data_IF_822522189911
#
_entry.id   IF_822522189911
#
_cell.length_a   1.000
_cell.length_b   1.000
_cell.length_c   1.000
_cell.angle_alpha   90.00
_cell.angle_beta   90.00
_cell.angle_gamma   90.00
#
_symmetry.space_group_name_H-M   'P 1'
#
loop_
_entity.id
_entity.type
_entity.pdbx_description
1 polymer ?
#
# COMPACT_ATOMS: atom_id res chain seq x y z
N UNK A 1 -8.05 4.67 -13.54
CA UNK A 1 -6.43 4.44 -13.27
C UNK A 1 -6.55 3.36 -12.42
N UNK A 2 -5.32 2.27 -12.34
CA UNK A 2 -5.13 1.39 -11.13
C UNK A 2 -4.03 1.87 -10.97
N UNK A 3 -3.54 1.86 -9.38
CA UNK A 3 -2.70 1.76 -8.69
C UNK A 3 -2.01 0.45 -8.29
N UNK A 4 -0.56 -0.05 -8.87
CA UNK A 4 0.24 -0.98 -9.01
C UNK A 4 1.09 -1.21 -7.94
N UNK A 5 1.33 -2.26 -7.34
CA UNK A 5 2.78 -1.79 -6.02
C UNK A 5 3.35 -3.74 -6.66
N UNK A 6 4.30 -3.55 -6.42
CA UNK A 6 5.08 -4.78 -6.42
C UNK A 6 5.93 -4.91 -5.10
N UNK A 7 6.42 -6.21 -4.34
CA UNK A 7 7.04 -5.98 -3.54
C UNK A 7 7.37 -7.83 -4.18
N UNK A 8 8.92 -7.88 -3.62
CA UNK A 8 9.78 -8.89 -3.74
C UNK A 8 10.39 -9.46 -2.25
N UNK A 9 10.36 -10.86 -2.16
CA UNK A 9 11.27 -11.47 -1.38
C UNK A 9 12.05 -13.01 -1.64
N UNK A 10 13.65 -12.67 -1.29
CA UNK A 10 14.31 -14.37 -1.66
C UNK A 10 14.09 -14.89 -0.75
N UNK A 11 13.97 -16.40 -0.85
CA UNK A 11 13.47 -17.37 -0.28
C UNK A 11 15.30 -18.28 0.38
N UNK A 12 15.82 -18.42 0.18
CA UNK A 12 16.96 -18.33 0.43
C UNK A 12 17.23 -18.02 1.76
N UNK A 13 16.85 -16.48 1.56
CA UNK A 13 17.59 -15.67 3.15
C UNK A 13 16.38 -15.43 4.05
N UNK A 14 15.05 -16.07 3.87
CA UNK A 14 14.46 -16.40 4.90
C UNK A 14 14.88 -17.12 5.64
N UNK A 15 14.77 -17.08 7.11
CA UNK A 15 15.34 -17.22 8.63
C UNK A 15 14.51 -18.84 9.00
N UNK A 16 14.69 -19.94 7.97
CA UNK A 16 14.45 -21.58 8.70
C UNK A 16 14.94 -22.04 8.16
N UNK A 17 14.93 -23.45 8.29
CA UNK A 17 15.77 -24.40 8.25
C UNK A 17 14.85 -24.97 6.93
N UNK A 18 13.66 -25.67 6.98
CA UNK A 18 12.91 -26.10 6.32
C UNK A 18 12.31 -25.68 4.86
N UNK A 19 13.12 -25.88 3.66
CA UNK A 19 12.96 -25.60 2.49
C UNK A 19 10.85 -24.93 2.22
N UNK A 20 9.74 -25.64 2.65
CA UNK A 20 8.90 -25.44 2.74
C UNK A 20 8.78 -23.92 3.26
N UNK A 21 8.86 -24.04 4.24
CA UNK A 21 8.83 -22.99 5.59
C UNK A 21 9.90 -21.84 5.12
N UNK A 22 10.89 -22.03 4.72
CA UNK A 22 11.35 -20.87 3.81
C UNK A 22 10.66 -20.10 2.71
N UNK A 23 9.83 -21.19 1.28
CA UNK A 23 8.93 -20.71 0.92
C UNK A 23 7.92 -19.89 0.87
N UNK A 24 6.91 -20.44 2.47
CA UNK A 24 6.32 -19.91 3.00
C UNK A 24 5.99 -18.74 3.57
N UNK A 25 7.85 -18.41 4.05
CA UNK A 25 8.11 -16.75 4.79
C UNK A 25 8.17 -15.99 3.63
N UNK A 26 8.88 -16.44 2.22
CA UNK A 26 9.02 -15.70 1.41
C UNK A 26 8.03 -14.93 0.61
N UNK A 27 6.65 -15.63 0.71
CA UNK A 27 5.51 -15.57 0.02
C UNK A 27 4.68 -14.19 1.09
N UNK A 28 4.81 -14.25 2.03
CA UNK A 28 4.64 -13.57 3.30
C UNK A 28 5.20 -12.18 3.12
N UNK A 29 6.77 -12.51 2.85
CA UNK A 29 7.64 -11.37 3.34
C UNK A 29 7.07 -10.60 2.15
N UNK A 30 7.10 -11.13 0.54
CA UNK A 30 6.60 -10.70 -0.55
C UNK A 30 5.68 -9.87 -0.79
N UNK A 31 4.82 -10.48 0.34
CA UNK A 31 3.23 -9.41 0.10
C UNK A 31 3.50 -8.24 0.77
N UNK A 32 4.24 -8.36 2.17
CA UNK A 32 4.80 -7.38 2.91
C UNK A 32 5.41 -6.13 2.58
N UNK A 33 6.07 -6.82 1.25
CA UNK A 33 7.19 -5.57 0.55
C UNK A 33 6.39 -4.68 -0.24
N UNK A 34 4.99 -5.70 -0.67
CA UNK A 34 3.96 -4.81 -1.61
C UNK A 34 3.08 -4.04 -1.25
N UNK A 35 2.63 -4.35 0.10
CA UNK A 35 2.51 -3.40 1.18
C UNK A 35 2.63 -2.23 1.38
N UNK A 36 4.07 -2.38 1.76
CA UNK A 36 5.10 -0.99 2.09
C UNK A 36 5.61 -0.42 0.56
N UNK A 37 5.28 -1.07 -0.68
CA UNK A 37 5.36 -0.27 -1.64
C UNK A 37 3.95 0.76 -2.04
N UNK A 38 2.84 -0.21 -2.16
CA UNK A 38 1.65 0.70 -1.96
C UNK A 38 1.76 1.78 -1.11
N UNK A 39 1.82 1.63 -0.17
CA UNK A 39 1.62 2.37 0.73
C UNK A 39 2.40 3.73 0.65
N UNK A 40 3.68 3.75 0.02
CA UNK A 40 4.37 4.84 -0.45
C UNK A 40 3.98 5.50 -1.42
N UNK A 41 3.32 4.73 -2.48
CA UNK A 41 2.58 5.71 -3.81
C UNK A 41 1.21 6.26 -3.41
N UNK A 42 0.40 5.60 -2.37
CA UNK A 42 -0.74 6.65 -1.47
C UNK A 42 -0.61 7.51 -0.68
N UNK A 43 0.54 7.74 -0.12
CA UNK A 43 0.68 8.44 0.80
C UNK A 43 2.10 9.92 0.27
N UNK A 44 2.47 9.51 -0.99
CA UNK A 44 3.00 10.69 -2.16
C UNK A 44 2.01 11.54 -2.85
N UNK A 45 0.80 10.83 -2.93
CA UNK A 45 -0.42 11.16 -4.37
C UNK A 45 -0.57 12.84 -3.25
N UNK A 46 -1.02 13.56 -4.18
CA UNK A 46 -1.22 15.30 -3.86
C UNK A 46 -2.89 15.23 -3.49
N UNK A 47 -2.76 16.00 -2.68
CA UNK A 47 -4.62 16.40 -2.50
C UNK A 47 -4.96 17.32 -2.84
N UNK A 48 -4.02 18.30 -2.83
CA UNK A 48 -3.61 19.81 -3.46
C UNK A 48 -2.63 20.17 -4.13
N UNK A 49 -2.17 21.47 -4.55
CA UNK A 49 -0.98 21.98 -4.97
C UNK A 49 0.36 22.30 -3.84
N UNK A 50 -0.23 21.97 -2.73
CA UNK A 50 1.10 21.61 -1.91
C UNK A 50 0.77 21.04 -0.48
N UNK A 51 -0.16 19.92 -0.68
CA UNK A 51 -0.71 19.04 0.47
C UNK A 51 -0.84 17.23 0.11
N UNK A 52 0.19 16.75 0.52
CA UNK A 52 0.13 14.83 0.28
C UNK A 52 -0.65 14.71 1.10
N UNK A 53 -1.07 13.19 0.95
CA UNK A 53 -1.72 12.19 1.84
C UNK A 53 -1.65 12.39 2.75
N UNK A 54 0.38 11.93 2.94
CA UNK A 54 0.97 11.73 4.30
C UNK A 54 1.05 13.14 5.00
N UNK A 55 1.11 14.07 4.55
CA UNK A 55 0.48 15.13 5.60
C UNK A 55 -0.25 15.53 5.98
N UNK A 56 -1.61 15.31 5.53
CA UNK A 56 -3.03 15.43 6.06
C UNK A 56 -3.18 14.15 7.34
N UNK A 57 -2.52 12.98 7.13
CA UNK A 57 -2.54 11.89 7.77
C UNK A 57 -1.73 12.42 9.23
N UNK A 58 -1.04 13.39 9.47
CA UNK A 58 -0.58 14.33 10.56
C UNK A 58 -1.51 14.92 10.77
N UNK A 59 -2.01 15.43 10.51
CA UNK A 59 -3.15 16.40 11.24
C UNK A 59 -4.38 16.26 11.63
N UNK A 60 -4.81 15.25 10.81
CA UNK A 60 -6.27 14.14 11.08
C UNK A 60 -6.31 12.92 11.10
N UNK A 61 -6.81 12.39 12.50
CA UNK A 61 -6.83 11.18 12.83
C UNK A 61 -8.11 10.61 11.74
N UNK A 62 -8.89 10.76 11.40
CA UNK A 62 -9.90 10.41 10.35
C UNK A 62 -9.55 10.48 9.35
N UNK A 63 -8.75 11.17 8.59
CA UNK A 63 -8.12 11.01 7.24
C UNK A 63 -6.92 9.87 7.30
N UNK A 64 -6.46 10.09 8.38
CA UNK A 64 -5.55 8.34 8.80
C UNK A 64 -6.27 7.02 8.56
N UNK A 65 -7.34 7.46 9.36
CA UNK A 65 -7.74 6.00 9.36
C UNK A 65 -8.32 5.73 8.26
N UNK A 66 -9.04 6.47 7.35
CA UNK A 66 -9.70 6.24 5.59
C UNK A 66 -8.43 5.96 4.77
N UNK A 67 -7.38 6.40 5.19
CA UNK A 67 -5.96 6.22 3.99
C UNK A 67 -5.68 4.50 4.55
N UNK A 68 -5.88 4.13 5.90
CA UNK A 68 -5.44 2.52 6.05
C UNK A 68 -6.41 2.23 5.95
N UNK A 69 -7.44 2.06 5.98
CA UNK A 69 -8.54 1.34 5.24
C UNK A 69 -8.40 1.13 4.02
N UNK A 70 -7.88 2.19 3.24
CA UNK A 70 -8.24 1.93 1.78
C UNK A 70 -6.63 0.52 1.47
N UNK A 71 -5.91 0.97 2.17
CA UNK A 71 -4.37 0.52 1.89
C UNK A 71 -4.53 -1.17 2.21
N UNK A 72 -5.78 -1.19 3.48
CA UNK A 72 -5.52 -3.09 4.02
C UNK A 72 -6.83 -3.51 3.37
N UNK A 73 -7.46 -2.96 2.04
CA UNK A 73 -8.74 -3.59 1.28
C UNK A 73 -7.84 -3.62 -0.01
N UNK A 74 -6.45 -3.37 -0.09
CA UNK A 74 -6.06 -3.63 -1.70
C UNK A 74 -6.24 -5.03 -2.22
N UNK A 75 -6.26 -5.15 -3.81
CA UNK A 75 -6.44 -6.14 -4.21
C UNK A 75 -5.49 -6.68 -4.52
N UNK A 76 -5.07 -8.16 -3.82
CA UNK A 76 -4.04 -9.26 -4.22
C UNK A 76 -4.09 -9.60 -5.55
N UNK A 77 -3.29 -9.45 -6.45
CA UNK A 77 -3.29 -9.53 -8.15
C UNK A 77 -2.71 -10.91 -8.75
N UNK A 78 -1.51 -10.82 -7.63
CA UNK A 78 -0.65 -12.56 -7.82
C UNK A 78 0.32 -12.44 -7.10
N UNK A 79 0.46 -13.86 -6.64
CA UNK A 79 1.92 -14.03 -6.01
C UNK A 79 3.04 -14.96 -6.74
N UNK A 80 3.60 -14.50 -6.97
CA UNK A 80 4.41 -15.40 -8.32
C UNK A 80 6.04 -16.18 -8.41
N UNK A 81 6.06 -17.49 -8.07
CA UNK A 81 7.60 -17.34 -8.63
C UNK A 81 8.38 -16.75 -9.60
N UNK A 82 9.46 -15.93 -9.40
CA UNK A 82 10.55 -15.05 -10.04
C UNK A 82 11.91 -15.85 -10.25
N UNK A 83 12.24 -16.88 -11.02
CA UNK A 83 13.41 -17.72 -11.20
C UNK A 83 13.39 -18.63 -10.05
N UNK A 84 14.55 -18.86 -9.39
CA UNK A 84 14.24 -20.50 -8.73
C UNK A 84 13.99 -19.58 -7.40
N UNK A 85 14.90 -18.45 -6.93
CA UNK A 85 14.71 -17.97 -5.42
C UNK A 85 13.99 -16.97 -4.90
N UNK A 86 13.13 -16.12 -6.10
CA UNK A 86 12.30 -14.69 -5.68
C UNK A 86 11.12 -15.68 -5.43
N UNK A 87 9.83 -14.72 -4.61
CA UNK A 87 8.85 -14.37 -5.06
C UNK A 87 8.21 -13.12 -5.27
N UNK A 88 7.40 -12.88 -6.02
CA UNK A 88 7.01 -11.58 -6.47
C UNK A 88 5.63 -11.34 -5.87
N UNK A 89 5.08 -9.98 -5.99
CA UNK A 89 3.58 -10.21 -5.26
C UNK A 89 3.28 -9.30 -5.77
N UNK A 90 2.17 -8.51 -6.50
CA UNK A 90 1.21 -7.73 -6.84
C UNK A 90 -0.23 -7.28 -6.07
N UNK A 91 -0.17 -6.21 -5.71
CA UNK A 91 -1.25 -5.52 -5.27
C UNK A 91 -1.97 -4.42 -5.98
N UNK A 92 -2.75 -4.31 -6.15
CA UNK A 92 -4.07 -2.90 -6.23
C UNK A 92 -4.78 -2.07 -5.88
N UNK A 93 -5.12 -1.24 -6.03
CA UNK A 93 -6.16 -0.20 -5.74
C UNK A 93 -6.96 0.49 -6.93
N UNK A 94 -7.99 0.87 -7.02
CA UNK A 94 -8.65 1.34 -7.98
C UNK A 94 -8.37 2.90 -7.40
N UNK A 95 -7.65 3.72 -8.76
CA UNK A 95 -7.34 4.87 -8.71
C UNK A 95 -8.76 5.61 -7.94
N UNK A 96 -9.87 5.72 -7.98
CA UNK A 96 -10.79 6.58 -7.64
C UNK A 96 -10.55 6.39 -6.46
N UNK A 97 -9.63 5.44 -5.33
CA UNK A 97 -9.28 6.13 -3.84
C UNK A 97 -8.92 7.49 -3.73
N UNK A 98 -7.93 7.62 -4.64
CA UNK A 98 -7.25 9.09 -4.54
C UNK A 98 -8.28 10.13 -4.81
N UNK A 99 -9.57 10.22 -5.67
CA UNK A 99 -10.27 11.04 -5.64
C UNK A 99 -11.41 11.16 -4.86
N UNK A 100 -11.30 9.89 -3.93
CA UNK A 100 -12.28 9.97 -2.55
C UNK A 100 -11.48 10.60 -1.28
N UNK A 101 -9.90 10.41 -1.45
CA UNK A 101 -9.39 11.30 -0.63
C UNK A 101 -9.23 12.16 -0.54
N UNK A 102 -9.52 12.83 -1.93
CA UNK A 102 -9.23 14.60 -1.90
C UNK A 102 -10.71 15.03 -1.72
N UNK A 103 -11.55 14.37 -1.73
CA UNK A 103 -13.06 15.22 -1.51
C UNK A 103 -13.55 14.97 -0.27
N UNK A 104 -12.60 13.99 0.78
CA UNK A 104 -13.12 14.03 2.41
C UNK A 104 -11.87 15.06 2.33
N UNK A 105 -10.99 15.38 2.13
CA UNK A 105 -9.65 16.06 2.30
C UNK A 105 -10.78 17.52 2.15
N UNK A 106 -11.32 18.31 1.23
CA UNK A 106 -12.14 19.40 0.87
C UNK A 106 -13.21 19.45 1.89
N UNK A 107 -13.98 18.30 1.94
CA UNK A 107 -15.07 18.28 3.33
C UNK A 107 -14.85 18.94 4.64
N UNK A 108 -13.01 17.94 4.94
CA UNK A 108 -12.74 18.60 6.16
C UNK A 108 -12.37 20.24 5.69
N UNK A 109 -11.72 20.72 5.25
CA UNK A 109 -11.43 22.06 4.75
C UNK A 109 -12.55 22.70 4.93
N UNK A 110 -13.48 22.59 4.16
CA UNK A 110 -14.90 23.11 4.70
C UNK A 110 -15.55 23.33 5.86
N UNK A 111 -15.36 22.33 6.84
CA UNK A 111 -15.85 21.86 8.12
C UNK A 111 -15.06 23.02 8.76
N UNK A 112 -13.11 23.60 8.69
CA UNK A 112 -12.65 24.36 9.48
C UNK A 112 -13.33 25.87 9.45
N UNK A 113 -13.24 26.27 7.88
CA UNK A 113 -13.59 27.58 7.65
C UNK A 113 -15.23 28.25 8.13
N UNK A 114 -15.86 27.41 9.23
CA UNK A 114 -16.90 27.72 9.44
C UNK A 114 -16.61 28.33 10.91
#
# INVERSE_FOLDING_TARGET
QTIRATGYAVISTQNHKNASQQRLMAIRASKLDAYRALTEQVYGQQLDATTTVAEMMVTSDTFRTRVQGIIYGAVLESITPIGDDTYETTLSLDGRVVNDLRVLYLNQLAARSR
#
